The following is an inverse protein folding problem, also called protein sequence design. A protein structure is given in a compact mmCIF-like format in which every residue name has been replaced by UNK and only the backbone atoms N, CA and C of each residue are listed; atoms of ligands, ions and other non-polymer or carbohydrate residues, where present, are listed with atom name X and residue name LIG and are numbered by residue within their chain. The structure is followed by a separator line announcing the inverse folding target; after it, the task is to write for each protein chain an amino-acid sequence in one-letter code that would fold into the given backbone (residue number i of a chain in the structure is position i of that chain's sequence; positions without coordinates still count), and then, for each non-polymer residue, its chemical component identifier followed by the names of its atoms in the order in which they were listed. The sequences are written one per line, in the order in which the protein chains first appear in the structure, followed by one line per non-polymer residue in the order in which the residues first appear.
data_IF_780949135108
#
_entry.id   IF_780949135108
#
_cell.length_a   1.000
_cell.length_b   1.000
_cell.length_c   1.000
_cell.angle_alpha   90.00
_cell.angle_beta   90.00
_cell.angle_gamma   90.00
#
_symmetry.space_group_name_H-M   'P 1'
#
loop_
_entity.id
_entity.type
_entity.pdbx_description
1 polymer ?
#
# COMPACT_ATOMS: atom_id res chain seq x y z
N UNK A 1 3.86 -1.21 29.96
CA UNK A 1 3.07 0.23 29.16
C UNK A 1 3.70 0.50 27.70
N UNK A 2 3.44 -0.10 26.70
CA UNK A 2 4.35 -0.20 24.99
C UNK A 2 3.26 1.19 24.45
N UNK A 3 3.73 1.73 23.84
CA UNK A 3 2.89 2.29 22.79
C UNK A 3 3.16 2.56 21.36
N UNK A 4 1.95 1.60 20.23
CA UNK A 4 2.56 1.22 18.93
C UNK A 4 1.52 2.26 18.50
N UNK A 5 2.61 2.60 17.51
CA UNK A 5 1.61 3.33 15.93
C UNK A 5 1.53 2.34 15.17
N UNK A 6 0.32 2.02 14.83
CA UNK A 6 0.39 1.20 13.22
C UNK A 6 -0.12 2.23 11.78
N UNK A 7 0.41 2.57 11.37
CA UNK A 7 0.97 3.14 10.28
C UNK A 7 0.62 2.87 8.79
N UNK A 8 0.02 3.56 7.90
CA UNK A 8 -0.39 3.49 6.49
C UNK A 8 0.07 4.79 6.03
N UNK A 9 0.61 4.88 4.70
CA UNK A 9 0.97 5.81 3.86
C UNK A 9 0.15 5.80 2.15
N UNK A 10 -0.50 6.56 2.02
CA UNK A 10 -1.22 7.21 0.92
C UNK A 10 -0.09 8.40 0.38
N UNK A 11 0.81 7.84 -0.79
CA UNK A 11 1.52 8.79 -0.91
C UNK A 11 1.42 9.72 -2.24
N UNK A 12 0.80 9.58 -2.74
CA UNK A 12 0.31 9.55 -3.87
C UNK A 12 -1.05 10.83 -3.55
N UNK A 13 -1.68 10.20 -2.49
CA UNK A 13 -2.68 11.35 -2.11
C UNK A 13 -4.37 10.90 -2.53
N UNK A 14 -4.37 9.39 -2.68
CA UNK A 14 -6.04 8.85 -3.60
C UNK A 14 -7.06 9.11 -2.58
N UNK A 15 -6.73 8.94 -1.40
CA UNK A 15 -7.73 9.28 -0.49
C UNK A 15 -7.68 10.76 -0.39
N UNK A 16 -7.54 11.63 -0.66
CA UNK A 16 -7.78 13.32 -0.31
C UNK A 16 -8.24 13.14 -1.64
N UNK A 17 -7.77 12.81 -2.64
CA UNK A 17 -8.47 13.26 -4.10
C UNK A 17 -9.61 12.89 -4.56
N UNK A 18 -10.07 11.21 -4.52
CA UNK A 18 -11.45 10.47 -4.17
C UNK A 18 -12.44 10.57 -3.23
N UNK A 19 -11.89 10.71 -2.52
CA UNK A 19 -12.86 11.53 -0.92
C UNK A 19 -13.09 12.81 -0.04
N UNK A 20 -12.04 13.37 -0.75
CA UNK A 20 -11.50 15.03 -0.10
C UNK A 20 -11.77 14.52 1.37
N UNK A 21 -10.90 13.55 1.96
CA UNK A 21 -10.46 13.45 3.81
C UNK A 21 -9.32 13.86 3.50
N UNK A 22 -8.25 14.30 4.54
CA UNK A 22 -7.16 15.09 3.90
C UNK A 22 -6.58 14.11 5.42
N UNK A 23 -5.48 13.90 5.53
CA UNK A 23 -4.47 13.47 6.53
C UNK A 23 -3.18 14.55 7.90
N UNK A 24 -3.46 14.26 8.84
CA UNK A 24 -3.65 12.56 9.39
C UNK A 24 -4.80 11.95 9.54
N UNK A 25 -5.14 11.42 9.59
CA UNK A 25 -6.55 9.92 9.65
C UNK A 25 -6.09 9.63 10.70
N UNK A 26 -6.24 10.09 12.02
CA UNK A 26 -5.89 8.95 13.49
C UNK A 26 -7.41 8.92 14.04
N UNK A 27 -7.15 7.51 14.34
CA UNK A 27 -7.74 6.49 15.39
C UNK A 27 -8.89 5.77 14.51
N UNK A 28 -8.87 3.91 14.87
CA UNK A 28 -10.08 3.22 14.64
C UNK A 28 -10.43 3.41 13.42
N UNK A 29 -11.69 4.59 14.21
CA UNK A 29 -13.14 4.92 13.78
C UNK A 29 -12.95 5.87 12.05
N UNK A 30 -11.84 6.89 12.65
CA UNK A 30 -11.61 7.72 11.29
C UNK A 30 -11.04 6.76 10.31
N UNK A 31 -10.07 5.93 10.53
CA UNK A 31 -9.68 4.91 9.68
C UNK A 31 -10.33 3.80 8.69
N UNK A 32 -11.60 3.10 9.83
CA UNK A 32 -12.49 2.77 8.87
C UNK A 32 -13.31 3.55 8.30
N UNK A 33 -13.81 4.85 8.48
CA UNK A 33 -14.47 5.35 7.90
C UNK A 33 -13.89 6.09 6.13
N UNK A 34 -12.39 6.00 6.56
CA UNK A 34 -11.39 6.78 5.32
C UNK A 34 -11.45 5.05 4.29
N UNK A 35 -10.90 4.11 5.05
CA UNK A 35 -11.19 3.36 4.03
C UNK A 35 -12.60 2.88 3.33
N UNK A 36 -13.53 2.89 3.91
CA UNK A 36 -14.87 2.50 2.98
C UNK A 36 -15.50 3.46 2.41
N UNK A 37 -15.11 4.67 2.99
CA UNK A 37 -15.45 6.37 1.75
C UNK A 37 -14.59 5.77 0.37
N UNK A 38 -12.93 5.29 0.31
CA UNK A 38 -12.12 5.10 -0.69
C UNK A 38 -12.44 3.99 -1.23
N UNK A 39 -12.79 2.79 -0.80
CA UNK A 39 -13.39 1.15 -1.52
C UNK A 39 -14.93 1.96 -2.06
N UNK A 40 -15.52 2.67 -2.07
CA UNK A 40 -16.46 2.85 -2.41
C UNK A 40 -16.41 3.60 -3.56
N UNK A 41 -15.41 4.72 -3.62
CA UNK A 41 -15.24 5.64 -4.53
C UNK A 41 -14.41 4.74 -5.42
N UNK A 42 -13.69 4.10 -5.20
CA UNK A 42 -12.56 3.34 -5.79
C UNK A 42 -12.58 2.06 -5.44
N UNK A 43 -13.32 1.24 -6.22
CA UNK A 43 -13.48 -0.37 -5.38
C UNK A 43 -11.85 -0.87 -6.07
N UNK A 44 -11.35 -0.44 -6.94
CA UNK A 44 -10.18 -1.35 -7.46
C UNK A 44 -8.24 -0.71 -6.57
N UNK A 45 -8.72 0.46 -5.66
CA UNK A 45 -8.11 0.89 -5.00
C UNK A 45 -7.14 0.29 -4.35
N UNK A 46 -5.95 0.03 -4.52
CA UNK A 46 -4.92 -1.32 -3.29
C UNK A 46 -4.69 -0.45 -1.97
N UNK A 47 -4.92 0.99 -2.06
CA UNK A 47 -4.51 1.74 -0.59
C UNK A 47 -5.83 1.19 0.40
N UNK A 48 -6.94 1.14 -0.56
CA UNK A 48 -8.15 0.61 0.42
C UNK A 48 -7.81 -0.77 1.39
N UNK A 49 -6.69 -1.16 0.25
CA UNK A 49 -6.54 -2.87 1.25
C UNK A 49 -4.80 -2.74 2.16
N UNK A 50 -4.37 -1.86 2.18
CA UNK A 50 -3.40 -1.34 3.09
C UNK A 50 -4.02 -0.77 4.60
N UNK A 51 -4.94 0.22 3.95
CA UNK A 51 -5.51 0.76 5.07
C UNK A 51 -6.29 0.21 5.84
N UNK A 52 -7.28 -1.07 5.11
CA UNK A 52 -7.52 -2.66 5.91
C UNK A 52 -6.61 -3.56 6.87
N UNK A 53 -5.34 -3.48 5.93
CA UNK A 53 -4.55 -4.47 6.75
C UNK A 53 -3.76 -3.84 8.51
N UNK A 54 -4.23 -2.25 7.83
CA UNK A 54 -3.18 -1.48 9.23
C UNK A 54 -4.80 -1.35 10.22
N UNK A 55 -5.57 -1.34 10.28
CA UNK A 55 -6.96 -1.54 10.84
C UNK A 55 -6.88 -3.35 11.18
N UNK A 56 -6.77 -4.11 10.54
CA UNK A 56 -6.60 -5.71 11.18
C UNK A 56 -4.88 -5.49 12.00
N UNK A 57 -3.96 -5.06 11.78
CA UNK A 57 -3.01 -5.22 12.46
C UNK A 57 -3.11 -4.69 14.31
N UNK A 58 -3.90 -3.55 14.07
CA UNK A 58 -4.14 -2.91 15.27
C UNK A 58 -5.17 -3.60 16.35
N UNK A 59 -6.36 -4.21 15.83
CA UNK A 59 -6.83 -4.75 16.59
C UNK A 59 -6.30 -6.33 17.02
N UNK A 60 -5.78 -6.80 15.98
CA UNK A 60 -4.37 -8.04 16.75
C UNK A 60 -3.87 -7.72 17.83
N UNK A 61 -3.24 -6.09 17.60
CA UNK A 61 -2.25 -6.05 18.89
C UNK A 61 -3.11 -5.89 20.27
N UNK A 62 -3.91 -5.07 19.81
CA UNK A 62 -4.96 -5.10 20.79
C UNK A 62 -5.32 -6.09 21.58
N UNK A 63 -5.98 -7.09 21.13
CA UNK A 63 -6.01 -8.60 21.24
C UNK A 63 -5.13 -9.27 21.97
N UNK A 64 -4.26 -9.20 21.30
CA UNK A 64 -2.84 -10.13 22.05
C UNK A 64 -1.72 -9.25 23.29
N UNK A 65 -2.09 -7.99 22.86
CA UNK A 65 -1.23 -6.88 24.02
C UNK A 65 -1.60 -7.47 25.55
N UNK A 66 -0.50 -6.82 26.39
CA UNK A 66 -1.53 -6.54 27.31
C UNK A 66 -2.14 -5.66 28.01
N UNK A 67 -2.61 -5.59 28.96
CA UNK A 67 -3.72 -4.44 29.63
C UNK A 67 -2.93 -3.13 29.82
N UNK A 68 -1.94 -3.21 29.65
CA UNK A 68 -1.06 -1.78 29.61
C UNK A 68 -0.42 -1.09 28.38
N UNK A 69 -0.60 -1.94 27.45
CA UNK A 69 -0.61 -1.33 26.05
C UNK A 69 -1.23 -0.40 25.26
N UNK A 70 -0.82 0.59 24.64
CA UNK A 70 -1.62 1.30 23.87
C UNK A 70 -1.22 0.94 22.50
N UNK A 71 -2.54 1.06 21.44
CA UNK A 71 -2.20 0.94 20.16
C UNK A 71 -2.93 1.96 19.46
N UNK A 72 -2.54 2.59 18.08
CA UNK A 72 -3.16 3.49 17.80
C UNK A 72 -2.92 3.31 16.49
N UNK A 73 -3.66 3.85 15.34
CA UNK A 73 -3.52 3.60 14.22
C UNK A 73 -3.77 4.66 13.59
N UNK A 74 -2.63 5.07 11.86
CA UNK A 74 -2.99 6.38 11.33
C UNK A 74 -2.58 6.23 9.89
N UNK A 75 -3.34 7.16 9.45
CA UNK A 75 -3.28 7.47 7.49
C UNK A 75 -2.48 8.45 7.73
N UNK A 76 -1.53 8.63 6.88
CA UNK A 76 -0.62 9.94 6.45
C UNK A 76 -0.71 9.65 4.97
N UNK A 77 -1.13 10.89 4.47
CA UNK A 77 -1.42 11.21 3.12
C UNK A 77 -0.28 12.39 2.73
N UNK A 78 -0.16 11.83 0.83
CA UNK A 78 1.01 12.68 0.80
C UNK A 78 0.24 13.73 -0.80
N UNK A 79 0.84 13.82 -1.67
CA UNK A 79 0.62 15.16 -2.65
C UNK A 79 0.25 14.45 -3.29
N UNK A 80 -0.47 14.86 -4.80
CA UNK A 80 -0.84 14.06 -5.98
C UNK A 80 0.69 14.00 -6.77
N UNK A 81 1.00 14.75 -6.71
CA UNK A 81 2.69 15.15 -7.20
C UNK A 81 3.33 14.34 -6.33
N UNK A 82 3.68 12.99 -6.65
CA UNK A 82 4.63 12.25 -5.88
C UNK A 82 6.25 12.96 -6.02
N UNK A 83 6.69 12.80 -4.81
CA UNK A 83 7.91 13.87 -4.47
C UNK A 83 8.33 14.40 -3.66
N UNK A 84 9.19 15.10 -3.68
CA UNK A 84 9.53 15.88 -2.14
C UNK A 84 8.74 16.51 -1.49
N UNK A 85 7.35 16.96 -2.59
CA UNK A 85 6.12 17.78 -2.09
C UNK A 85 5.14 16.60 -0.86
N UNK A 86 4.93 15.80 -1.33
CA UNK A 86 4.18 14.30 -0.87
C UNK A 86 5.15 13.85 0.10
N UNK A 87 6.87 14.23 0.41
CA UNK A 87 7.92 13.31 1.50
C UNK A 87 6.80 14.65 2.30
N UNK A 88 7.29 15.88 2.21
CA UNK A 88 7.33 17.20 2.95
C UNK A 88 5.68 16.99 3.84
N UNK A 89 4.83 16.91 3.18
CA UNK A 89 3.48 16.85 3.63
C UNK A 89 3.06 15.03 4.71
N UNK A 90 3.92 14.35 4.38
CA UNK A 90 4.35 12.91 5.17
C UNK A 90 4.63 13.10 6.13
N UNK A 91 6.15 13.81 6.31
CA UNK A 91 6.82 14.22 7.32
C UNK A 91 6.15 14.82 8.25
N UNK A 92 5.36 16.55 7.86
CA UNK A 92 4.53 17.06 8.49
C UNK A 92 3.53 16.37 9.35
N UNK A 93 2.99 15.51 9.02
CA UNK A 93 1.43 14.93 9.19
C UNK A 93 2.20 13.64 10.40
N UNK A 94 3.23 12.94 10.30
CA UNK A 94 3.98 12.32 11.20
C UNK A 94 4.14 12.59 12.27
N UNK A 95 4.94 14.53 12.22
CA UNK A 95 5.42 15.43 13.49
C UNK A 95 4.44 15.07 14.30
N UNK A 96 2.94 15.70 13.85
CA UNK A 96 2.22 16.11 14.45
C UNK A 96 1.43 14.48 15.63
N UNK A 97 1.18 13.95 14.73
CA UNK A 97 0.88 11.86 15.23
C UNK A 97 2.00 11.56 16.26
N UNK A 98 2.79 11.89 15.86
CA UNK A 98 4.24 11.47 16.98
C UNK A 98 4.34 12.39 18.17
N UNK A 99 4.33 13.53 17.94
CA UNK A 99 4.41 15.14 18.92
C UNK A 99 2.98 14.37 19.74
N UNK A 100 1.36 14.11 19.47
CA UNK A 100 0.32 14.02 20.01
C UNK A 100 0.22 12.54 20.81
N UNK A 101 0.30 11.76 20.08
CA UNK A 101 0.49 9.93 20.87
C UNK A 101 2.12 9.78 21.76
N UNK A 102 3.06 9.90 21.08
CA UNK A 102 4.09 9.84 21.57
C UNK A 102 4.72 8.03 21.75
N UNK A 103 4.53 7.59 20.17
CA UNK A 103 4.43 6.48 20.44
C UNK A 103 6.19 5.61 20.48
N UNK A 104 6.13 4.10 21.12
CA UNK A 104 8.00 3.93 21.48
C UNK A 104 8.08 3.17 20.20
N UNK A 105 7.31 3.08 19.86
CA UNK A 105 7.44 2.08 18.41
C UNK A 105 6.42 2.28 17.02
N UNK A 106 6.70 2.37 15.98
CA UNK A 106 6.06 2.12 15.07
C UNK A 106 5.65 0.33 13.76
N UNK A 107 4.92 0.43 13.32
CA UNK A 107 4.70 -0.82 12.30
C UNK A 107 3.75 -0.26 10.80
N UNK A 108 4.58 0.08 9.74
CA UNK A 108 4.29 0.22 8.57
C UNK A 108 3.68 -0.96 7.94
N UNK A 109 2.61 -0.53 7.47
CA UNK A 109 1.74 -1.35 6.23
C UNK A 109 1.38 -0.63 5.03
N UNK A 110 2.03 -1.14 3.98
CA UNK A 110 1.87 -0.53 3.12
C UNK A 110 1.39 -1.41 1.83
N UNK A 111 1.28 -1.16 0.68
CA UNK A 111 0.32 -2.31 -0.59
C UNK A 111 1.59 -1.93 -1.50
N UNK A 112 2.51 -1.20 -1.64
CA UNK A 112 3.81 -1.32 -2.52
C UNK A 112 5.30 -0.56 -2.27
N UNK A 113 6.03 -0.63 -2.80
CA UNK A 113 7.62 -0.33 -3.17
C UNK A 113 7.19 1.50 -2.66
N UNK A 114 6.54 1.86 -3.77
CA UNK A 114 6.31 3.28 -3.06
C UNK A 114 6.50 3.97 -1.91
N UNK A 115 5.09 3.06 -1.43
CA UNK A 115 4.97 3.94 0.40
C UNK A 115 6.36 3.38 0.97
N UNK A 116 6.97 2.15 0.83
CA UNK A 116 8.20 2.03 1.44
C UNK A 116 9.40 2.82 1.11
N UNK A 117 9.12 3.54 -0.12
CA UNK A 117 10.22 5.11 -0.09
C UNK A 117 10.35 6.21 0.99
N UNK A 118 9.38 6.28 2.07
CA UNK A 118 9.06 7.04 3.06
C UNK A 118 9.88 6.31 3.82
N UNK A 119 10.18 5.00 4.25
CA UNK A 119 10.61 4.42 5.30
C UNK A 119 11.65 5.65 6.49
N UNK A 120 12.90 6.02 5.14
CA UNK A 120 13.94 6.99 6.02
C UNK A 120 13.06 8.12 6.63
N UNK A 121 11.67 8.60 6.38
CA UNK A 121 11.19 9.68 6.96
C UNK A 121 10.40 9.59 7.91
N UNK A 122 10.08 8.60 8.34
CA UNK A 122 9.16 7.86 9.53
C UNK A 122 9.98 7.35 10.32
N UNK A 123 11.12 6.77 10.10
CA UNK A 123 12.38 6.16 10.79
C UNK A 123 13.16 7.49 11.38
N UNK A 124 13.32 8.69 10.61
CA UNK A 124 13.76 9.94 11.35
C UNK A 124 12.77 10.33 12.71
N UNK A 125 11.88 9.68 13.12
CA UNK A 125 10.57 10.54 14.01
C UNK A 125 10.52 9.48 14.86
N UNK A 126 10.25 7.88 14.54
CA UNK A 126 9.93 7.13 15.24
C UNK A 126 10.13 5.72 14.64
N UNK A 127 11.15 5.05 15.90
CA UNK A 127 11.66 3.26 14.99
C UNK A 127 10.59 2.44 15.06
N UNK A 128 10.79 2.14 13.97
CA UNK A 128 10.20 1.00 13.08
C UNK A 128 10.39 -0.28 13.51
N UNK A 129 9.61 -0.92 14.12
CA UNK A 129 9.52 -2.36 14.83
C UNK A 129 9.39 -3.36 13.41
N UNK A 130 8.71 -3.29 12.40
CA UNK A 130 8.80 -3.80 10.81
C UNK A 130 7.95 -3.29 10.08
N UNK A 131 7.73 -3.78 8.82
CA UNK A 131 6.80 -3.20 7.52
C UNK A 131 6.49 -4.58 7.28
N UNK A 132 5.22 -4.85 7.30
CA UNK A 132 3.80 -5.58 6.74
C UNK A 132 3.38 -5.10 4.94
N UNK A 133 3.94 -5.92 4.69
CA UNK A 133 3.08 -5.74 3.10
C UNK A 133 1.90 -6.68 2.54
N UNK A 134 1.05 -5.77 2.43
CA UNK A 134 -0.39 -6.43 1.96
C UNK A 134 -0.27 -6.68 0.57
N UNK A 135 -0.25 -7.97 0.18
CA UNK A 135 -0.19 -8.76 -1.30
C UNK A 135 -1.88 -8.90 -1.50
N UNK A 136 -2.40 -8.12 -2.21
CA UNK A 136 -3.62 -8.49 -3.09
C UNK A 136 -3.63 -9.60 -4.53
N UNK A 137 -3.75 -11.08 -3.82
CA UNK A 137 -3.76 -11.69 -4.37
C UNK A 137 -4.69 -11.91 -5.66
N UNK A 138 -4.38 -10.57 -7.11
CA UNK A 138 -4.80 -10.61 -8.10
C UNK A 138 -5.07 -11.69 -8.58
N UNK A 139 -6.22 -12.64 -8.62
CA UNK A 139 -6.03 -13.56 -10.02
C UNK A 139 -6.25 -13.50 -11.45
N UNK A 140 -6.55 -11.92 -11.84
CA UNK A 140 -6.44 -11.74 -13.48
C UNK A 140 -5.35 -11.76 -13.91
N UNK A 141 -3.76 -11.92 -13.34
CA UNK A 141 -2.85 -11.89 -14.22
C UNK A 141 -1.89 -12.62 -15.13
N UNK A 142 -3.03 -14.11 -14.44
CA UNK A 142 -2.14 -15.23 -15.11
C UNK A 142 -3.32 -15.34 -16.49
N UNK A 143 -4.66 -15.36 -16.35
CA UNK A 143 -5.47 -15.34 -17.25
C UNK A 143 -4.96 -14.62 -18.11
N UNK A 144 -5.31 -13.69 -18.00
CA UNK A 144 -5.23 -12.62 -18.98
C UNK A 144 -3.40 -12.67 -20.12
N UNK A 145 -2.70 -12.72 -19.40
CA UNK A 145 -1.26 -13.37 -19.70
C UNK A 145 -1.61 -14.63 -20.62
N UNK A 146 -1.53 -15.14 -19.79
CA UNK A 146 -2.22 -16.77 -21.13
C UNK A 146 -2.87 -16.51 -22.18
N UNK A 147 -4.46 -15.87 -22.01
CA UNK A 147 -5.05 -15.34 -22.86
C UNK A 147 -4.02 -14.68 -24.24
N UNK A 148 -3.59 -13.62 -23.55
CA UNK A 148 -2.85 -12.93 -24.91
C UNK A 148 -1.75 -13.44 -25.27
N UNK A 149 -1.40 -14.80 -25.17
CA UNK A 149 -0.03 -15.51 -25.13
C UNK A 149 -0.55 -16.50 -26.34
N UNK A 150 -2.00 -16.89 -26.00
CA UNK A 150 -2.58 -17.74 -26.56
C UNK A 150 -2.99 -17.45 -27.96
N UNK A 151 -4.18 -15.68 -27.86
CA UNK A 151 -4.48 -15.39 -28.68
C UNK A 151 -3.13 -14.74 -30.24
N UNK A 152 -1.86 -14.73 -29.59
CA UNK A 152 -0.67 -14.60 -30.31
C UNK A 152 -0.53 -15.33 -31.37
N UNK A 153 0.27 -16.63 -30.52
CA UNK A 153 0.06 -17.89 -31.19
C UNK A 153 -0.83 -18.38 -32.38
N UNK A 154 -2.25 -18.25 -31.95
CA UNK A 154 -3.49 -18.41 -33.24
C UNK A 154 -3.38 -17.64 -34.18
N UNK A 155 -2.54 -16.38 -34.20
CA UNK A 155 -2.87 -14.76 -35.29
C UNK A 155 -1.85 -15.50 -36.66
N UNK A 156 -2.16 -15.89 -37.54
CA UNK A 156 -1.64 -16.53 -38.73
C UNK A 156 0.05 -15.14 -38.72
N UNK A 157 -0.17 -14.71 -38.48
CA UNK A 157 0.80 -13.27 -38.84
C UNK A 157 2.01 -13.63 -37.95
N UNK A 158 1.81 -13.63 -36.85
CA UNK A 158 2.49 -13.95 -35.34
C UNK A 158 3.44 -15.47 -35.46
N UNK A 159 2.69 -16.61 -36.06
CA UNK A 159 3.01 -17.89 -36.54
C UNK A 159 3.96 -18.16 -37.96
N UNK A 160 3.38 -17.08 -38.83
CA UNK A 160 4.45 -17.13 -40.17
C UNK A 160 5.82 -15.98 -39.52
N UNK A 161 5.79 -15.10 -39.07
CA UNK A 161 6.82 -14.67 -38.02
C UNK A 161 8.18 -14.84 -37.24
N UNK A 162 7.54 -15.82 -36.52
CA UNK A 162 8.32 -16.54 -35.86
C UNK A 162 8.43 -18.20 -35.54
N UNK A 163 7.74 -18.54 -36.20
CA UNK A 163 7.68 -20.28 -36.58
C UNK A 163 8.24 -20.31 -37.81
N UNK A 164 8.39 -19.64 -38.56
CA UNK A 164 8.94 -20.23 -40.00
C UNK A 164 11.03 -20.07 -39.66
N UNK A 165 11.16 -18.97 -38.99
CA UNK A 165 12.41 -18.75 -38.88
C UNK A 165 13.03 -19.31 -37.90
N UNK A 166 12.72 -20.01 -36.37
CA UNK A 166 12.31 -20.60 -35.57
C UNK A 166 12.84 -22.59 -35.85
N UNK A 167 11.66 -23.01 -37.31
CA UNK A 167 11.96 -24.01 -37.67
C UNK A 167 12.93 -24.37 -38.73
N UNK A 168 13.21 -22.79 -39.39
CA UNK A 168 14.62 -23.37 -40.43
C UNK A 168 15.90 -23.11 -39.38
N UNK A 169 15.72 -22.60 -37.92
CA UNK A 169 16.99 -22.83 -37.03
C UNK A 169 17.11 -24.47 -37.21
N UNK A 170 16.28 -24.44 -36.54
CA UNK A 170 16.36 -26.12 -35.97
C UNK A 170 16.47 -27.07 -36.79
N UNK A 171 16.05 -26.84 -38.27
CA UNK A 171 16.28 -27.73 -39.59
C UNK A 171 17.60 -27.88 -39.43
N UNK A 172 18.58 -27.00 -39.49
CA UNK A 172 20.25 -26.64 -39.86
C UNK A 172 20.65 -27.39 -38.98
N UNK A 173 20.20 -27.97 -37.61
CA UNK A 173 20.82 -28.23 -36.43
C UNK A 173 20.15 -29.70 -36.27
#
# INVERSE_FOLDING_TARGET
MTRVLVLTVDRDNDLGIKTSIRGPVVGRRQVLTAALKLGIADPEESDTNAILGALSQHDILLENGSDDDEVEVAILTGDEKVGVRSDRAIAAQLEEVVSAYQPDEAILITDGAEDEAVLPIIQSQVRIDHVEKIIVKQSKGIEGTYYYIVKALEDPKWRARFMVPLGLVLAIF
#
